data_IF_109536499115
#
_entry.id   IF_109536499115
#
_cell.length_a   1.000
_cell.length_b   1.000
_cell.length_c   1.000
_cell.angle_alpha   90.00
_cell.angle_beta   90.00
_cell.angle_gamma   90.00
#
_symmetry.space_group_name_H-M   'P 1'
#
loop_
_entity.id
_entity.type
_entity.pdbx_description
1 polymer ?
#
# COMPACT_ATOMS: atom_id res chain seq x y z
N UNK A 1 -21.94 17.06 41.57
CA UNK A 1 -22.08 16.61 39.70
C UNK A 1 -21.75 18.17 39.52
N UNK A 2 -21.19 18.79 39.82
CA UNK A 2 -20.51 20.15 39.19
C UNK A 2 -18.95 19.65 38.80
N UNK A 3 -18.15 18.67 39.78
CA UNK A 3 -16.58 18.57 39.38
C UNK A 3 -16.39 17.27 38.70
N UNK A 4 -17.33 16.71 37.61
CA UNK A 4 -17.47 16.01 37.05
C UNK A 4 -17.38 16.94 35.33
N UNK A 5 -18.08 17.94 35.31
CA UNK A 5 -17.76 18.27 34.26
C UNK A 5 -16.54 19.32 33.49
N UNK A 6 -15.96 19.61 34.76
CA UNK A 6 -14.43 20.00 34.85
C UNK A 6 -13.18 19.31 34.30
N UNK A 7 -13.82 17.39 34.13
CA UNK A 7 -12.95 16.14 33.70
C UNK A 7 -13.04 16.47 32.34
N UNK A 8 -13.93 16.74 31.57
CA UNK A 8 -14.61 16.30 29.84
C UNK A 8 -13.67 17.02 29.17
N UNK A 9 -12.89 18.53 29.47
CA UNK A 9 -12.20 19.58 28.44
C UNK A 9 -11.15 18.86 28.15
N UNK A 10 -10.32 17.65 28.87
CA UNK A 10 -8.77 17.65 29.34
C UNK A 10 -8.65 16.32 28.17
N UNK A 11 -9.44 15.84 27.81
CA UNK A 11 -9.27 14.30 26.48
C UNK A 11 -9.29 14.59 25.31
N UNK A 12 -9.39 15.74 24.96
CA UNK A 12 -9.38 16.76 23.36
C UNK A 12 -8.42 16.31 22.57
N UNK A 13 -7.22 15.95 23.45
CA UNK A 13 -5.83 15.76 22.70
C UNK A 13 -5.10 14.39 22.09
N UNK A 14 -6.06 13.83 21.62
CA UNK A 14 -5.93 12.40 21.04
C UNK A 14 -5.36 12.19 19.61
N UNK A 15 -3.67 12.74 19.29
CA UNK A 15 -3.52 11.79 18.39
C UNK A 15 -3.87 11.73 17.07
N UNK A 16 -3.35 12.19 15.64
CA UNK A 16 -3.87 12.10 14.58
C UNK A 16 -3.78 10.40 14.44
N UNK A 17 -4.44 9.66 14.41
CA UNK A 17 -3.99 8.45 14.20
C UNK A 17 -3.44 8.46 12.53
N UNK A 18 -2.27 8.35 11.72
CA UNK A 18 -2.22 8.65 10.45
C UNK A 18 -2.01 7.07 9.83
N UNK A 19 -3.60 6.59 9.54
CA UNK A 19 -3.90 4.93 9.01
C UNK A 19 -3.14 5.14 7.40
N UNK A 20 -1.77 4.50 7.65
CA UNK A 20 -1.17 4.83 5.95
C UNK A 20 -2.17 3.85 5.64
N UNK A 21 -2.65 4.49 4.36
CA UNK A 21 -3.92 3.50 3.39
C UNK A 21 -2.76 2.27 2.67
N UNK A 22 -3.42 1.22 2.39
CA UNK A 22 -2.98 -0.11 2.06
C UNK A 22 -2.73 0.60 0.26
N UNK A 23 -1.25 0.32 -0.26
CA UNK A 23 -0.83 0.73 -0.80
C UNK A 23 -1.09 -0.81 -1.92
N UNK A 24 -1.88 -0.12 -3.77
CA UNK A 24 -1.99 -1.14 -4.37
C UNK A 24 -0.67 -1.44 -5.82
N UNK A 25 -0.47 -1.89 -6.22
CA UNK A 25 0.22 -2.41 -7.62
C UNK A 25 0.09 -1.35 -8.68
N UNK A 26 -1.29 -1.09 -9.00
CA UNK A 26 -1.73 0.32 -9.63
C UNK A 26 -1.05 1.60 -9.59
N UNK A 27 -0.96 2.07 -8.15
CA UNK A 27 -0.10 3.38 -7.63
C UNK A 27 1.27 3.43 -8.03
N UNK A 28 2.13 2.13 -7.90
CA UNK A 28 3.75 2.48 -8.24
C UNK A 28 3.58 2.43 -10.16
N UNK A 29 4.98 3.18 -10.52
CA UNK A 29 4.77 3.02 -11.28
C UNK A 29 6.29 1.80 -11.92
N UNK A 30 6.66 1.50 -11.41
CA UNK A 30 7.83 0.22 -11.44
C UNK A 30 7.65 -1.05 -10.50
N UNK A 31 8.28 -2.28 -10.75
CA UNK A 31 8.61 -3.03 -10.18
C UNK A 31 9.58 -2.70 -8.64
N UNK A 32 10.39 -2.12 -9.17
CA UNK A 32 11.53 -1.59 -7.70
C UNK A 32 10.82 -0.67 -6.90
N UNK A 33 10.00 0.35 -7.64
CA UNK A 33 9.25 1.45 -6.26
C UNK A 33 8.43 0.45 -5.50
N UNK A 34 7.61 -0.56 -6.18
CA UNK A 34 6.60 -1.77 -5.61
C UNK A 34 7.24 -2.05 -4.40
N UNK A 35 8.75 -2.51 -4.79
CA UNK A 35 10.04 -4.11 -4.23
C UNK A 35 10.15 -2.53 -3.32
N UNK A 36 10.76 -1.65 -3.52
CA UNK A 36 10.95 -0.70 -2.21
C UNK A 36 10.24 -0.63 -1.55
N UNK A 37 8.80 -0.09 -1.72
CA UNK A 37 8.02 0.09 -0.27
C UNK A 37 7.36 -1.31 0.56
N UNK A 38 7.30 -2.75 -0.46
CA UNK A 38 7.19 -3.78 -0.22
C UNK A 38 7.98 -4.10 1.26
N UNK A 39 9.72 -3.74 0.51
CA UNK A 39 10.92 -4.28 1.97
C UNK A 39 10.53 -3.33 2.89
N UNK A 40 10.38 -1.98 2.63
CA UNK A 40 10.33 -1.20 4.23
C UNK A 40 8.78 -1.06 5.22
N UNK A 41 7.59 -1.25 4.38
CA UNK A 41 6.39 -1.31 4.72
C UNK A 41 6.11 -2.67 5.35
N UNK A 42 7.03 -3.80 4.79
CA UNK A 42 6.61 -5.31 5.32
C UNK A 42 5.27 -5.41 4.30
N UNK A 43 4.37 -4.61 3.02
CA UNK A 43 3.78 -4.30 2.52
C UNK A 43 2.61 -5.93 1.85
N UNK A 44 2.94 -6.56 2.49
CA UNK A 44 2.54 -8.53 1.97
C UNK A 44 1.16 -8.05 0.87
N UNK A 45 0.53 -7.13 0.92
CA UNK A 45 -0.57 -7.05 -0.01
C UNK A 45 -0.19 -6.51 -1.67
N UNK A 46 1.15 -6.35 -1.57
CA UNK A 46 1.77 -6.03 -3.19
C UNK A 46 2.58 -7.25 -3.59
N UNK A 47 3.02 -8.26 -2.81
CA UNK A 47 3.73 -9.53 -2.59
C UNK A 47 2.49 -10.24 -2.27
N UNK A 48 1.57 -10.80 -3.66
CA UNK A 48 0.07 -11.64 -3.23
C UNK A 48 0.03 -13.12 -3.03
N UNK A 49 1.13 -14.03 -3.94
CA UNK A 49 1.90 -14.94 -4.41
C UNK A 49 2.60 -15.47 -3.07
N UNK A 50 3.46 -14.49 -2.71
CA UNK A 50 4.53 -14.47 -1.15
C UNK A 50 5.92 -15.22 -1.85
N UNK A 51 5.92 -14.96 -3.23
CA UNK A 51 7.27 -15.26 -3.65
C UNK A 51 8.23 -14.02 -3.13
N UNK A 52 8.63 -13.32 -2.64
CA UNK A 52 9.52 -11.78 -1.95
C UNK A 52 9.27 -10.78 -3.33
N UNK A 53 8.83 -10.93 -4.78
CA UNK A 53 8.30 -9.81 -5.73
C UNK A 53 7.48 -9.60 -5.88
N UNK A 54 7.38 -8.22 -5.68
CA UNK A 54 6.05 -7.41 -5.34
C UNK A 54 5.82 -6.86 -6.55
N UNK A 55 4.22 -6.79 -7.27
CA UNK A 55 3.75 -6.06 -8.25
C UNK A 55 4.52 -6.63 -9.55
N UNK A 56 4.80 -7.73 -9.56
CA UNK A 56 5.36 -8.32 -10.96
C UNK A 56 5.22 -8.26 -11.56
N UNK A 57 3.40 -7.59 -12.47
CA UNK A 57 3.52 -6.91 -13.38
C UNK A 57 3.89 -5.58 -13.95
N UNK A 58 5.02 -4.72 -12.94
CA UNK A 58 4.75 -3.49 -13.23
C UNK A 58 6.10 -3.93 -14.05
N UNK A 59 6.70 -3.00 -14.70
CA UNK A 59 7.72 -2.70 -15.48
C UNK A 59 8.94 -3.20 -14.74
N UNK A 60 9.64 -4.43 -15.14
CA UNK A 60 10.93 -4.83 -14.72
C UNK A 60 11.08 -6.03 -13.35
N UNK A 61 9.41 -6.28 -13.49
CA UNK A 61 8.90 -7.53 -13.02
C UNK A 61 9.21 -8.61 -13.78
N UNK A 62 9.45 -10.03 -12.91
CA UNK A 62 9.51 -10.99 -13.11
C UNK A 62 8.13 -11.69 -14.22
N UNK A 63 7.07 -11.59 -14.07
CA UNK A 63 5.90 -11.59 -14.96
C UNK A 63 5.38 -10.62 -16.00
N UNK A 64 6.34 -9.24 -15.81
CA UNK A 64 5.70 -7.97 -17.02
C UNK A 64 5.25 -8.51 -18.21
N UNK A 65 5.93 -9.91 -19.10
CA UNK A 65 5.07 -10.45 -20.18
C UNK A 65 4.38 -11.30 -20.27
N UNK A 66 4.11 -11.76 -18.87
CA UNK A 66 2.18 -13.03 -18.90
C UNK A 66 1.60 -12.23 -19.51
N UNK A 67 0.40 -12.68 -20.36
CA UNK A 67 -0.63 -12.59 -20.46
C UNK A 67 -1.69 -11.73 -19.86
N UNK A 68 -2.01 -12.95 -18.43
CA UNK A 68 -3.05 -12.25 -17.01
C UNK A 68 -2.19 -10.40 -16.70
N UNK A 69 -0.79 -10.35 -16.81
CA UNK A 69 -0.43 -9.33 -16.96
C UNK A 69 -0.37 -7.92 -17.72
N UNK A 70 -0.31 -8.81 -19.04
CA UNK A 70 -0.92 -7.76 -19.88
C UNK A 70 -2.37 -6.92 -20.06
N UNK A 71 -2.97 -8.11 -19.52
CA UNK A 71 -4.46 -7.86 -19.03
C UNK A 71 -4.73 -6.56 -18.36
N UNK A 72 -4.13 -6.86 -17.17
CA UNK A 72 -4.20 -5.98 -15.68
C UNK A 72 -3.28 -4.76 -16.04
N UNK A 73 -2.32 -4.28 -17.28
CA UNK A 73 -1.42 -3.44 -17.18
C UNK A 73 -2.27 -2.55 -17.94
N UNK A 74 -3.17 -3.08 -18.97
CA UNK A 74 -4.09 -2.39 -19.95
C UNK A 74 -5.02 -1.58 -18.93
N UNK A 75 -5.54 -2.57 -18.24
CA UNK A 75 -6.55 -2.23 -17.63
C UNK A 75 -6.41 -0.82 -16.35
N UNK A 76 -5.29 -0.91 -16.05
CA UNK A 76 -4.38 0.56 -15.58
C UNK A 76 -3.58 1.39 -15.76
N UNK A 77 -3.37 1.33 -17.77
CA UNK A 77 -2.60 2.24 -18.04
C UNK A 77 -1.42 2.30 -17.40
N UNK A 78 -0.39 1.04 -17.57
CA UNK A 78 0.58 0.97 -17.49
C UNK A 78 1.16 0.18 -18.20
N UNK A 79 2.24 1.03 -18.90
CA UNK A 79 3.65 0.76 -19.89
C UNK A 79 4.44 -0.14 -19.37
#
# INVERSE_FOLDING_TARGET
MKSIFTLLILLTSITSLSYAKAKYCKEFNSQAEAQKYFKTHNAKRLDRDKDGEACECLKGGSSYDKSSCKRWRKKYKKN
#
